data_IF_643642793823
#
_entry.id   IF_643642793823
#
_cell.length_a   1.000
_cell.length_b   1.000
_cell.length_c   1.000
_cell.angle_alpha   90.00
_cell.angle_beta   90.00
_cell.angle_gamma   90.00
#
_symmetry.space_group_name_H-M   'P 1'
#
loop_
_entity.id
_entity.type
_entity.pdbx_description
1 polymer ?
2 non-polymer ?
3 water ?
#
# COMPACT_ATOMS: atom_id res chain seq x y z
N UNK A 2 1.86 16.16 -9.03
CA UNK A 2 0.95 16.53 -10.12
C UNK A 2 -0.51 16.09 -9.85
N UNK A 3 -0.67 14.96 -9.18
CA UNK A 3 -1.97 14.43 -8.78
C UNK A 3 -2.09 14.60 -7.27
N UNK A 4 -3.32 14.83 -6.79
CA UNK A 4 -3.65 14.87 -5.36
C UNK A 4 -4.46 13.63 -5.02
N UNK A 5 -3.88 12.72 -4.25
CA UNK A 5 -4.53 11.48 -3.85
C UNK A 5 -5.45 11.64 -2.65
N UNK A 6 -5.48 12.82 -2.03
CA UNK A 6 -6.27 12.99 -0.82
C UNK A 6 -7.68 12.45 -1.01
N UNK A 7 -8.11 11.63 -0.07
CA UNK A 7 -9.47 11.14 -0.07
C UNK A 7 -9.62 9.94 0.83
N UNK A 8 -10.88 9.62 1.12
CA UNK A 8 -11.25 8.37 1.75
C UNK A 8 -11.75 7.46 0.65
N UNK A 9 -10.95 6.45 0.34
CA UNK A 9 -11.23 5.53 -0.76
C UNK A 9 -11.61 4.16 -0.21
N UNK A 10 -12.78 3.68 -0.63
CA UNK A 10 -13.30 2.40 -0.19
C UNK A 10 -12.91 1.30 -1.16
N UNK A 11 -12.55 0.15 -0.61
CA UNK A 11 -12.12 -0.96 -1.44
C UNK A 11 -13.26 -1.53 -2.27
N UNK A 12 -12.99 -1.69 -3.56
CA UNK A 12 -13.82 -2.43 -4.51
C UNK A 12 -13.23 -3.75 -4.94
N UNK A 13 -11.90 -3.82 -5.11
CA UNK A 13 -11.23 -4.96 -5.74
C UNK A 13 -10.06 -5.35 -4.85
N UNK A 14 -9.87 -6.66 -4.65
CA UNK A 14 -8.74 -7.16 -3.90
C UNK A 14 -8.41 -8.56 -4.43
N UNK A 15 -7.41 -8.62 -5.29
CA UNK A 15 -7.01 -9.84 -6.00
C UNK A 15 -5.66 -10.31 -5.50
N UNK A 16 -5.55 -11.59 -5.15
CA UNK A 16 -4.26 -12.21 -4.84
C UNK A 16 -3.65 -11.72 -3.54
N UNK A 17 -4.46 -11.24 -2.62
CA UNK A 17 -3.97 -10.74 -1.34
C UNK A 17 -3.43 -11.87 -0.48
N UNK A 18 -4.12 -13.01 -0.45
CA UNK A 18 -3.62 -14.16 0.29
C UNK A 18 -2.28 -14.58 -0.25
N UNK A 19 -2.24 -14.67 -1.63
CA UNK A 19 -0.93 -14.99 -2.26
C UNK A 19 0.12 -13.92 -1.87
N UNK A 20 -0.11 -12.74 -1.77
CA UNK A 20 0.89 -11.74 -1.37
C UNK A 20 1.31 -11.90 0.10
N UNK A 21 0.36 -12.11 1.00
CA UNK A 21 0.71 -12.25 2.41
C UNK A 21 1.51 -13.53 2.66
N UNK A 22 1.25 -14.57 1.88
CA UNK A 22 2.01 -15.83 2.05
C UNK A 22 3.47 -15.64 1.67
N UNK A 23 3.71 -14.85 0.64
CA UNK A 23 5.07 -14.57 0.20
C UNK A 23 5.83 -13.72 1.20
N UNK A 24 5.13 -13.07 2.13
CA UNK A 24 5.71 -12.36 3.27
C UNK A 24 5.78 -13.23 4.53
N UNK A 25 5.46 -14.52 4.42
CA UNK A 25 5.56 -15.47 5.53
C UNK A 25 4.57 -15.20 6.63
N UNK A 26 3.48 -14.50 6.32
CA UNK A 26 2.40 -14.34 7.27
C UNK A 26 1.81 -15.70 7.56
N UNK A 27 1.64 -16.01 8.84
CA UNK A 27 1.22 -17.36 9.20
C UNK A 27 -0.25 -17.55 8.85
N UNK A 28 -0.71 -18.79 9.03
CA UNK A 28 -1.98 -19.20 8.43
C UNK A 28 -3.16 -18.59 9.17
N UNK A 29 -3.07 -18.43 10.50
CA UNK A 29 -4.20 -17.83 11.22
C UNK A 29 -4.39 -16.38 10.81
N UNK A 30 -3.30 -15.63 10.73
CA UNK A 30 -3.36 -14.22 10.36
C UNK A 30 -3.77 -14.03 8.91
N UNK A 31 -3.42 -14.99 8.05
CA UNK A 31 -3.93 -14.95 6.68
C UNK A 31 -5.42 -15.24 6.65
N UNK A 32 -5.91 -16.07 7.58
CA UNK A 32 -7.32 -16.40 7.63
C UNK A 32 -8.18 -15.18 7.96
N UNK A 33 -7.74 -14.37 8.93
CA UNK A 33 -8.49 -13.17 9.25
C UNK A 33 -8.32 -12.14 8.15
N UNK A 34 -7.13 -12.06 7.54
CA UNK A 34 -6.92 -11.09 6.47
C UNK A 34 -7.88 -11.34 5.31
N UNK A 35 -8.35 -12.58 5.16
CA UNK A 35 -9.33 -12.89 4.13
C UNK A 35 -10.66 -12.16 4.37
N UNK A 36 -11.02 -11.92 5.64
CA UNK A 36 -12.22 -11.17 5.99
C UNK A 36 -12.13 -9.69 5.63
N UNK A 37 -10.93 -9.14 5.49
CA UNK A 37 -10.77 -7.70 5.56
C UNK A 37 -10.98 -7.05 4.21
N UNK A 38 -11.48 -5.82 4.26
CA UNK A 38 -11.62 -4.96 3.09
C UNK A 38 -11.01 -3.60 3.45
N UNK A 39 -9.68 -3.52 3.48
CA UNK A 39 -9.04 -2.28 3.95
C UNK A 39 -9.33 -1.12 3.01
N UNK A 40 -9.57 0.04 3.62
CA UNK A 40 -9.78 1.29 2.91
C UNK A 40 -8.48 2.12 2.93
N UNK A 41 -8.45 3.14 2.08
CA UNK A 41 -7.32 4.04 2.03
C UNK A 41 -7.81 5.42 2.40
N UNK A 42 -7.25 5.97 3.46
CA UNK A 42 -7.49 7.36 3.84
C UNK A 42 -6.18 8.08 3.61
N UNK A 43 -6.18 9.00 2.65
CA UNK A 43 -4.96 9.66 2.20
C UNK A 43 -5.10 11.15 2.41
N UNK A 44 -4.07 11.76 2.98
CA UNK A 44 -3.93 13.20 3.00
C UNK A 44 -2.60 13.55 2.38
N UNK A 45 -2.62 14.51 1.48
CA UNK A 45 -1.44 14.88 0.74
C UNK A 45 -1.33 16.39 0.71
N UNK A 46 -0.10 16.87 0.77
CA UNK A 46 0.22 18.28 0.53
C UNK A 46 1.52 18.27 -0.24
N UNK A 47 1.41 18.34 -1.56
CA UNK A 47 2.61 18.31 -2.37
C UNK A 47 3.26 16.96 -2.24
N UNK A 48 4.53 16.97 -1.92
CA UNK A 48 5.28 15.72 -1.85
C UNK A 48 5.18 15.07 -0.49
N UNK A 49 4.49 15.68 0.46
CA UNK A 49 4.20 15.06 1.74
C UNK A 49 2.88 14.29 1.69
N UNK A 50 2.88 13.05 2.16
CA UNK A 50 1.71 12.18 2.05
C UNK A 50 1.59 11.33 3.30
N UNK A 51 0.35 11.15 3.77
CA UNK A 51 0.03 10.13 4.77
C UNK A 51 -0.99 9.22 4.12
N UNK A 52 -0.70 7.91 4.09
CA UNK A 52 -1.58 6.92 3.53
C UNK A 52 -1.94 6.00 4.69
N UNK A 53 -3.17 6.07 5.17
CA UNK A 53 -3.62 5.21 6.25
C UNK A 53 -4.44 4.08 5.64
N UNK A 54 -3.95 2.86 5.80
CA UNK A 54 -4.65 1.68 5.31
C UNK A 54 -5.45 1.18 6.48
N UNK A 55 -6.77 1.31 6.40
CA UNK A 55 -7.64 1.13 7.55
C UNK A 55 -8.40 -0.18 7.42
N UNK A 56 -8.34 -0.99 8.45
CA UNK A 56 -9.14 -2.21 8.45
C UNK A 56 -9.66 -2.43 9.86
N UNK A 57 -10.73 -3.25 9.93
CA UNK A 57 -11.33 -3.52 11.22
C UNK A 57 -10.38 -4.28 12.12
N UNK A 58 -9.36 -4.91 11.55
CA UNK A 58 -8.41 -5.69 12.34
C UNK A 58 -7.28 -4.76 12.77
N UNK A 59 -6.45 -4.35 11.82
CA UNK A 59 -5.26 -3.57 12.10
C UNK A 59 -5.09 -2.53 11.01
N UNK A 60 -4.66 -1.33 11.38
CA UNK A 60 -4.31 -0.34 10.36
C UNK A 60 -2.82 -0.44 10.02
N UNK A 61 -2.45 0.10 8.88
CA UNK A 61 -1.04 0.31 8.57
C UNK A 61 -0.87 1.75 8.11
N UNK A 62 0.02 2.50 8.75
CA UNK A 62 0.15 3.92 8.45
C UNK A 62 1.47 4.13 7.73
N UNK A 63 1.43 4.85 6.61
CA UNK A 63 2.62 5.35 5.95
C UNK A 63 2.62 6.87 5.96
N UNK A 64 3.76 7.45 6.26
CA UNK A 64 3.89 8.89 6.46
C UNK A 64 5.27 9.25 5.93
N UNK A 65 5.32 10.01 4.83
CA UNK A 65 6.58 10.11 4.11
C UNK A 65 6.64 11.35 3.23
N UNK A 66 7.87 11.64 2.79
CA UNK A 66 8.16 12.62 1.77
C UNK A 66 8.51 11.87 0.49
N UNK A 67 7.81 12.19 -0.60
CA UNK A 67 8.17 11.60 -1.88
C UNK A 67 9.61 11.96 -2.18
N UNK A 68 10.36 10.97 -2.65
CA UNK A 68 11.76 11.12 -2.97
C UNK A 68 12.73 10.97 -1.82
N UNK A 69 12.26 10.79 -0.59
CA UNK A 69 13.16 10.68 0.56
C UNK A 69 13.11 9.25 1.04
N UNK A 70 14.24 8.54 0.93
CA UNK A 70 14.37 7.20 1.48
C UNK A 70 14.25 7.22 3.01
N UNK A 71 13.50 6.25 3.55
CA UNK A 71 13.26 6.19 4.98
C UNK A 71 13.20 4.73 5.44
N UNK A 72 13.42 4.55 6.74
CA UNK A 72 13.34 3.23 7.34
C UNK A 72 11.87 2.95 7.63
N UNK A 73 11.26 2.04 6.86
CA UNK A 73 9.85 1.70 6.99
C UNK A 73 9.70 0.54 7.96
N UNK A 74 8.90 0.73 9.01
CA UNK A 74 8.61 -0.34 9.96
C UNK A 74 7.23 -0.91 9.64
N UNK A 75 7.22 -2.12 9.12
CA UNK A 75 5.98 -2.79 8.69
C UNK A 75 5.39 -3.64 9.80
N UNK A 76 5.58 -3.23 11.05
CA UNK A 76 4.89 -3.84 12.17
C UNK A 76 3.41 -3.93 11.85
N UNK A 77 2.80 -5.08 12.18
CA UNK A 77 1.42 -5.30 11.87
C UNK A 77 1.21 -6.09 10.60
N UNK A 78 2.08 -5.91 9.61
CA UNK A 78 2.01 -6.70 8.37
C UNK A 78 2.91 -7.91 8.55
N UNK A 79 4.21 -7.79 8.26
CA UNK A 79 5.17 -8.85 8.54
C UNK A 79 6.24 -8.47 9.55
N UNK A 80 6.16 -7.28 10.14
CA UNK A 80 7.05 -6.82 11.20
C UNK A 80 8.48 -6.71 10.73
N UNK A 81 8.66 -6.59 9.44
CA UNK A 81 9.99 -6.35 8.93
C UNK A 81 10.26 -4.86 8.88
N UNK A 82 11.50 -4.54 8.54
CA UNK A 82 11.94 -3.18 8.27
C UNK A 82 12.50 -3.15 6.87
N UNK A 83 12.21 -2.07 6.16
CA UNK A 83 12.68 -1.88 4.81
C UNK A 83 13.32 -0.51 4.64
N UNK A 84 14.22 -0.42 3.68
CA UNK A 84 14.73 0.86 3.24
C UNK A 84 13.87 1.25 2.05
N UNK A 85 12.95 2.17 2.28
CA UNK A 85 11.84 2.44 1.35
C UNK A 85 11.92 3.83 0.74
N UNK A 86 11.68 3.91 -0.56
CA UNK A 86 11.60 5.18 -1.28
C UNK A 86 10.34 5.21 -2.13
N UNK A 87 9.54 6.24 -1.96
CA UNK A 87 8.42 6.52 -2.85
C UNK A 87 8.87 7.62 -3.80
N UNK A 88 8.56 7.44 -5.07
CA UNK A 88 9.02 8.35 -6.12
C UNK A 88 7.86 8.64 -7.06
N UNK A 89 7.89 9.84 -7.65
CA UNK A 89 6.94 10.16 -8.70
C UNK A 89 7.38 9.52 -10.01
N UNK A 90 6.42 8.98 -10.70
CA UNK A 90 6.61 8.49 -12.06
C UNK A 90 5.48 9.17 -12.85
N UNK A 91 5.72 10.41 -13.23
CA UNK A 91 4.63 11.16 -13.83
C UNK A 91 3.53 11.40 -12.79
N UNK A 92 2.33 10.92 -13.08
CA UNK A 92 1.23 11.00 -12.12
C UNK A 92 1.13 9.76 -11.23
N UNK A 93 2.03 8.80 -11.38
CA UNK A 93 1.99 7.55 -10.65
C UNK A 93 2.97 7.62 -9.51
N UNK A 94 2.71 6.83 -8.46
CA UNK A 94 3.62 6.71 -7.34
C UNK A 94 4.26 5.34 -7.41
N UNK A 95 5.59 5.31 -7.36
CA UNK A 95 6.34 4.06 -7.37
C UNK A 95 7.07 3.93 -6.04
N UNK A 96 6.90 2.78 -5.39
CA UNK A 96 7.52 2.51 -4.11
C UNK A 96 8.42 1.29 -4.25
N UNK A 97 9.68 1.42 -3.85
CA UNK A 97 10.61 0.31 -3.73
C UNK A 97 10.88 0.12 -2.25
N UNK A 98 10.70 -1.09 -1.78
CA UNK A 98 10.93 -1.43 -0.37
C UNK A 98 12.14 -2.38 -0.27
N UNK A 99 13.33 -1.86 0.04
CA UNK A 99 14.52 -2.72 0.04
C UNK A 99 14.60 -3.46 1.36
N UNK A 100 14.93 -4.75 1.28
CA UNK A 100 15.02 -5.57 2.49
C UNK A 100 15.13 -7.04 2.12
N UNK A 101 14.56 -7.88 2.98
CA UNK A 101 14.74 -9.31 2.88
C UNK A 101 14.11 -9.87 1.61
N UNK A 102 12.89 -9.44 1.29
CA UNK A 102 12.18 -9.98 0.13
C UNK A 102 12.55 -9.22 -1.16
N UNK A 103 12.85 -9.98 -2.21
CA UNK A 103 13.19 -9.41 -3.49
C UNK A 103 11.96 -8.81 -4.15
N UNK A 104 12.16 -7.75 -4.90
CA UNK A 104 11.07 -7.20 -5.70
C UNK A 104 9.86 -6.76 -4.90
N UNK A 105 10.07 -6.25 -3.68
CA UNK A 105 9.00 -5.76 -2.81
C UNK A 105 8.73 -4.29 -3.09
N UNK A 106 7.47 -3.94 -3.41
CA UNK A 106 7.10 -2.54 -3.57
C UNK A 106 5.68 -2.41 -4.05
N UNK A 107 5.35 -1.24 -4.57
CA UNK A 107 4.00 -1.05 -5.06
C UNK A 107 3.96 0.13 -6.01
N UNK A 108 2.85 0.19 -6.76
CA UNK A 108 2.55 1.31 -7.66
C UNK A 108 1.13 1.78 -7.39
N UNK A 109 0.97 3.09 -7.29
CA UNK A 109 -0.33 3.71 -7.00
C UNK A 109 -0.63 4.82 -7.99
N UNK A 110 -1.83 4.78 -8.56
CA UNK A 110 -2.22 5.78 -9.52
C UNK A 110 -3.73 5.93 -9.50
N UNK A 111 -4.20 7.02 -10.11
CA UNK A 111 -5.62 7.26 -10.28
C UNK A 111 -5.94 7.15 -11.76
N UNK A 112 -6.97 6.37 -12.09
CA UNK A 112 -7.54 6.30 -13.43
C UNK A 112 -8.98 6.71 -13.29
N UNK A 113 -9.31 7.88 -13.82
CA UNK A 113 -10.68 8.35 -13.77
C UNK A 113 -11.05 8.65 -12.34
N UNK A 114 -12.09 8.00 -11.82
CA UNK A 114 -12.42 8.19 -10.42
C UNK A 114 -12.03 6.97 -9.58
N UNK A 115 -11.06 6.20 -10.03
CA UNK A 115 -10.63 4.98 -9.34
C UNK A 115 -9.18 5.08 -8.87
N UNK A 116 -8.96 4.77 -7.60
CA UNK A 116 -7.62 4.62 -7.06
C UNK A 116 -7.14 3.19 -7.32
N UNK A 117 -6.00 3.06 -7.97
CA UNK A 117 -5.41 1.77 -8.31
C UNK A 117 -4.11 1.56 -7.54
N UNK A 118 -3.91 0.34 -7.07
CA UNK A 118 -2.75 -0.01 -6.27
C UNK A 118 -2.36 -1.42 -6.67
N UNK A 119 -1.11 -1.59 -7.03
CA UNK A 119 -0.56 -2.90 -7.29
C UNK A 119 0.57 -3.11 -6.30
N UNK A 120 0.47 -4.17 -5.50
CA UNK A 120 1.48 -4.51 -4.52
C UNK A 120 2.25 -5.73 -5.02
N UNK A 121 3.56 -5.68 -4.88
CA UNK A 121 4.42 -6.72 -5.42
C UNK A 121 5.40 -7.21 -4.38
N UNK A 122 5.66 -8.51 -4.42
CA UNK A 122 6.80 -9.09 -3.73
C UNK A 122 7.14 -10.44 -4.35
N UNK A 123 8.42 -10.64 -4.69
CA UNK A 123 8.88 -11.90 -5.30
C UNK A 123 8.00 -12.33 -6.47
N UNK A 124 7.55 -11.38 -7.26
CA UNK A 124 6.79 -11.70 -8.46
C UNK A 124 5.33 -12.01 -8.22
N UNK A 125 4.87 -11.98 -6.97
CA UNK A 125 3.46 -12.05 -6.66
C UNK A 125 2.90 -10.65 -6.81
N UNK A 126 1.74 -10.55 -7.44
CA UNK A 126 1.10 -9.26 -7.65
C UNK A 126 -0.30 -9.30 -7.08
N UNK A 127 -0.58 -8.35 -6.21
CA UNK A 127 -1.88 -8.10 -5.65
C UNK A 127 -2.41 -6.82 -6.25
N UNK A 128 -3.62 -6.89 -6.80
CA UNK A 128 -4.32 -5.79 -7.43
C UNK A 128 -5.40 -5.30 -6.48
N UNK A 129 -5.38 -4.02 -6.14
CA UNK A 129 -6.46 -3.41 -5.41
C UNK A 129 -6.98 -2.16 -6.12
N UNK A 130 -8.28 -1.96 -5.99
CA UNK A 130 -8.98 -0.82 -6.58
C UNK A 130 -9.96 -0.26 -5.56
N UNK A 131 -10.02 1.07 -5.49
CA UNK A 131 -10.79 1.79 -4.50
C UNK A 131 -11.51 2.93 -5.19
N UNK A 132 -12.61 3.38 -4.58
CA UNK A 132 -13.39 4.50 -5.07
C UNK A 132 -13.90 5.32 -3.88
N UNK A 133 -13.96 6.65 -4.04
CA UNK A 133 -14.61 7.45 -3.03
C UNK A 133 -16.11 7.19 -3.11
N UNK A 134 -16.81 7.40 -2.01
CA UNK A 134 -18.27 7.26 -2.02
C UNK A 134 -18.87 8.59 -2.47
N UNK A 135 -19.48 8.59 -3.65
CA UNK A 135 -20.19 9.78 -4.15
C UNK A 135 -21.60 9.87 -3.61
X LIG B 1 -5.90 -16.62 -4.62
#
# INVERSE_FOLDING_TARGET
MPVDFTGYWKMLVNENFEEYLRALDVNVALRKIANLLKPDKEIVQDGDHMIIRTLSTFRNYIMDFQVGKEFEEDLTGIDDRKCMTTVSWDGDKLQCVQKGEKEGRGWTQWIEGDELHLEMRVEGVVCKQVFKKVQ
NA NA
#
